data_IF_756369772079
#
_entry.id   IF_756369772079
#
_cell.length_a   1.000
_cell.length_b   1.000
_cell.length_c   1.000
_cell.angle_alpha   90.00
_cell.angle_beta   90.00
_cell.angle_gamma   90.00
#
_symmetry.space_group_name_H-M   'P 1'
#
loop_
_entity.id
_entity.type
_entity.pdbx_description
1 polymer ?
#
# COMPACT_ATOMS: atom_id res chain seq x y z
N UNK A 1 8.33 13.38 0.66
CA UNK A 1 7.92 12.80 1.33
C UNK A 1 5.96 13.48 1.72
N UNK A 2 5.28 12.54 0.73
CA UNK A 2 3.75 12.71 1.50
C UNK A 2 3.41 13.11 2.96
N UNK A 3 2.58 14.00 3.04
CA UNK A 3 2.25 13.87 4.77
C UNK A 3 1.36 12.78 4.63
N UNK A 4 1.06 12.13 5.50
CA UNK A 4 -0.42 11.36 5.76
C UNK A 4 -1.34 11.93 6.26
N UNK A 5 -2.39 10.93 6.61
CA UNK A 5 -3.89 11.54 7.31
C UNK A 5 -4.09 12.19 8.14
N UNK A 6 -4.13 13.58 8.98
CA UNK A 6 -4.14 13.84 10.02
C UNK A 6 -4.20 12.97 11.02
N UNK A 7 -3.44 13.39 12.02
CA UNK A 7 -3.46 12.26 13.13
C UNK A 7 -2.46 10.98 13.15
N UNK A 8 -2.18 10.58 12.19
CA UNK A 8 -1.55 9.38 11.80
C UNK A 8 -0.03 10.37 11.62
N UNK A 9 1.23 9.00 12.02
CA UNK A 9 2.54 9.45 12.84
C UNK A 9 3.36 9.16 11.57
N UNK A 10 4.11 10.27 10.58
CA UNK A 10 5.11 9.80 10.20
C UNK A 10 6.36 8.96 10.84
N UNK A 11 7.31 8.00 10.37
CA UNK A 11 7.55 7.13 10.53
C UNK A 11 8.84 6.75 9.29
N UNK A 12 10.27 6.09 9.93
CA UNK A 12 11.24 5.42 8.93
C UNK A 12 10.11 4.84 8.17
N UNK A 13 10.59 4.53 7.33
CA UNK A 13 9.26 3.07 6.00
C UNK A 13 7.79 3.49 5.99
N UNK A 14 7.18 4.75 6.21
CA UNK A 14 5.88 4.65 6.60
C UNK A 14 4.85 5.40 7.25
N UNK A 15 3.64 4.80 8.10
CA UNK A 15 2.79 5.65 8.31
C UNK A 15 2.04 4.74 9.77
N UNK A 16 2.29 5.39 10.53
CA UNK A 16 1.10 4.77 11.90
C UNK A 16 0.13 5.63 12.36
N UNK A 17 -0.87 5.19 12.94
CA UNK A 17 -2.13 5.20 14.02
C UNK A 17 -2.58 4.30 14.68
N UNK A 18 -3.13 4.61 15.71
CA UNK A 18 -3.61 3.37 16.89
C UNK A 18 -2.97 2.06 16.45
N UNK A 19 -1.64 1.48 15.93
CA UNK A 19 -1.57 0.35 16.10
C UNK A 19 -2.06 -0.34 15.13
N UNK A 20 -2.40 0.13 13.68
CA UNK A 20 -2.63 0.12 12.25
C UNK A 20 -1.09 0.89 11.66
N UNK A 21 -0.21 0.19 10.87
CA UNK A 21 0.44 0.70 10.16
C UNK A 21 0.32 0.76 8.73
N UNK A 22 1.15 1.90 7.91
CA UNK A 22 1.06 1.75 6.41
C UNK A 22 2.40 1.77 6.09
N UNK A 23 3.23 0.53 5.69
CA UNK A 23 4.68 0.87 5.40
C UNK A 23 5.04 0.92 3.64
N UNK A 24 6.19 1.62 3.55
CA UNK A 24 6.57 1.61 2.44
C UNK A 24 7.82 0.91 2.26
N UNK A 25 8.64 -0.30 1.92
CA UNK A 25 9.27 -1.45 2.02
C UNK A 25 10.12 -1.51 1.02
N UNK A 26 11.33 -1.13 1.02
CA UNK A 26 12.47 -1.26 -0.10
C UNK A 26 12.63 -2.67 -0.47
N UNK A 27 12.15 -3.11 -1.76
CA UNK A 27 12.55 -4.51 -2.51
C UNK A 27 13.24 -5.08 -3.11
N UNK A 28 13.96 -6.35 -3.68
CA UNK A 28 14.39 -6.65 -4.29
C UNK A 28 13.10 -7.62 -5.13
N UNK A 29 13.49 -7.31 -6.74
CA UNK A 29 11.81 -8.45 -7.42
C UNK A 29 12.80 -9.29 -8.25
N UNK A 30 12.76 -10.48 -8.10
CA UNK A 30 13.25 -11.71 -8.67
C UNK A 30 12.36 -12.46 -9.97
N UNK A 31 12.63 -12.71 -10.80
CA UNK A 31 11.78 -13.31 -11.34
C UNK A 31 12.22 -14.92 -12.58
N UNK A 32 11.33 -15.77 -11.87
CA UNK A 32 11.96 -16.88 -12.20
C UNK A 32 10.42 -18.08 -12.54
N UNK A 33 10.69 -18.51 -13.68
CA UNK A 33 9.64 -19.96 -13.55
C UNK A 33 8.54 -19.92 -13.84
N UNK A 34 8.46 -18.09 -14.41
CA UNK A 34 6.75 -17.89 -14.53
C UNK A 34 6.56 -17.57 -13.27
N UNK A 35 7.26 -16.73 -12.30
CA UNK A 35 6.29 -16.52 -11.24
C UNK A 35 7.52 -15.18 -10.63
N UNK A 36 6.92 -13.79 -10.41
CA UNK A 36 8.04 -13.03 -9.42
C UNK A 36 7.80 -12.72 -7.99
N UNK A 37 8.70 -12.68 -7.59
CA UNK A 37 8.56 -12.79 -6.00
C UNK A 37 9.40 -11.47 -5.28
N UNK A 38 9.14 -11.19 -4.48
CA UNK A 38 10.00 -9.61 -3.72
C UNK A 38 10.63 -10.17 -2.22
N UNK A 39 11.22 -9.84 -2.30
CA UNK A 39 12.23 -9.75 -0.61
C UNK A 39 12.26 -8.59 -0.04
N UNK A 40 12.37 -8.14 1.14
CA UNK A 40 12.75 -6.93 1.31
C UNK A 40 14.42 -6.63 1.93
N UNK A 41 14.67 -5.75 0.92
CA UNK A 41 16.22 -5.25 1.21
C UNK A 41 16.35 -3.80 1.71
N UNK A 42 18.01 -3.79 1.75
CA UNK A 42 18.02 -2.28 1.90
C UNK A 42 18.07 -1.33 0.82
N UNK A 43 17.52 0.12 1.00
CA UNK A 43 17.30 0.83 -0.26
C UNK A 43 17.96 0.96 -0.87
N UNK A 44 19.48 0.97 -0.81
CA UNK A 44 20.88 1.03 -1.97
C UNK A 44 20.92 -0.97 -2.80
N UNK A 45 19.99 -1.46 -2.50
CA UNK A 45 19.66 -2.72 -3.09
C UNK A 45 18.49 -2.97 -3.86
N UNK A 46 17.04 -1.92 -3.49
CA UNK A 46 16.25 -2.06 -4.15
C UNK A 46 15.75 -1.41 -5.38
N UNK A 47 15.06 -2.88 -6.19
CA UNK A 47 14.52 -2.57 -7.33
C UNK A 47 13.04 -1.76 -7.16
N UNK A 48 12.47 -2.06 -6.39
CA UNK A 48 10.97 -1.49 -6.03
C UNK A 48 10.80 -1.40 -4.47
N UNK A 49 9.16 -0.75 -4.58
CA UNK A 49 8.65 -0.73 -3.06
C UNK A 49 7.66 -1.24 -3.37
N UNK A 50 7.33 -2.26 -1.84
CA UNK A 50 6.08 -2.73 -1.67
C UNK A 50 5.46 -1.52 -0.43
N UNK A 51 4.05 -1.64 -0.84
CA UNK A 51 3.65 -0.60 -0.17
C UNK A 51 2.50 -1.60 0.93
N UNK A 52 2.29 -1.78 2.22
CA UNK A 52 1.71 -3.04 2.84
C UNK A 52 0.67 -2.49 4.17
N UNK A 53 -0.52 -2.66 3.97
CA UNK A 53 -1.12 -2.47 5.34
C UNK A 53 -1.10 -3.46 6.65
N UNK A 54 -1.25 -3.38 7.43
CA UNK A 54 -0.78 -4.45 8.67
C UNK A 54 -1.39 -4.01 9.93
N UNK A 55 -1.89 -4.58 11.20
CA UNK A 55 -2.34 -4.38 12.50
C UNK A 55 -2.12 -5.29 13.52
N UNK A 56 -1.70 -4.94 14.37
CA UNK A 56 -1.43 -5.82 15.39
C UNK A 56 -2.58 -6.15 16.17
N UNK A 57 -3.06 -7.75 16.40
CA UNK A 57 -4.05 -7.92 17.22
C UNK A 57 -3.66 -8.91 18.20
N UNK A 58 -4.52 -9.53 19.16
CA UNK A 58 -4.51 -10.15 20.51
C UNK A 58 -3.60 -11.73 20.09
N UNK A 59 -3.99 -11.91 18.53
CA UNK A 59 -3.65 -13.23 18.07
C UNK A 59 -2.89 -13.25 16.87
N UNK A 60 -1.93 -12.04 16.99
CA UNK A 60 -0.72 -11.96 15.82
C UNK A 60 -1.28 -10.68 15.02
N UNK A 61 -0.47 -10.92 13.83
CA UNK A 61 -0.65 -9.87 12.64
C UNK A 61 -1.63 -9.97 11.70
N UNK A 62 -2.01 -9.22 11.03
CA UNK A 62 -3.03 -8.83 9.84
C UNK A 62 -2.44 -8.01 9.05
N UNK A 63 -2.57 -8.77 7.74
CA UNK A 63 -1.86 -7.87 6.94
C UNK A 63 -1.88 -8.20 5.38
N UNK A 64 -2.02 -6.89 4.25
CA UNK A 64 -2.19 -6.88 2.61
C UNK A 64 -1.34 -6.25 2.37
N UNK A 65 -0.56 -6.90 1.52
CA UNK A 65 0.14 -6.23 0.43
C UNK A 65 -0.19 -5.85 -0.86
N UNK A 66 -0.71 -4.72 -1.12
CA UNK A 66 -1.77 -4.52 -2.56
C UNK A 66 -0.71 -4.55 -3.39
N UNK A 67 0.19 -3.87 -3.54
CA UNK A 67 1.36 -3.34 -4.51
C UNK A 67 2.43 -3.51 -4.15
N UNK A 68 3.03 -3.20 -5.23
CA UNK A 68 4.52 -3.14 -5.07
C UNK A 68 5.27 -1.84 -6.24
N UNK A 69 5.33 -0.92 -6.04
CA UNK A 69 5.85 -0.18 -6.89
C UNK A 69 7.15 0.20 -7.37
N UNK A 70 7.61 0.42 -8.76
CA UNK A 70 9.49 0.72 -9.38
C UNK A 70 9.37 2.21 -8.52
N UNK A 71 8.80 3.24 -8.57
CA UNK A 71 9.00 4.43 -8.23
C UNK A 71 8.58 4.87 -6.92
N UNK A 72 9.76 5.31 -6.22
CA UNK A 72 9.75 5.50 -4.97
C UNK A 72 8.40 6.54 -4.73
N UNK A 73 8.38 7.40 -5.19
CA UNK A 73 7.49 8.74 -5.19
C UNK A 73 6.25 7.87 -5.57
N UNK A 74 5.50 7.26 -6.26
CA UNK A 74 4.56 6.17 -6.42
C UNK A 74 4.14 5.97 -4.92
N UNK A 75 5.14 4.51 -4.42
CA UNK A 75 4.66 4.08 -3.38
C UNK A 75 4.36 5.04 -2.08
N UNK A 76 5.09 5.92 -1.92
CA UNK A 76 4.72 7.01 -0.65
C UNK A 76 3.27 8.00 -1.05
N UNK A 77 2.74 8.15 -2.51
CA UNK A 77 1.88 8.96 -2.62
C UNK A 77 0.78 7.35 -2.74
N UNK A 78 0.81 6.54 -2.58
CA UNK A 78 -0.17 5.69 -2.43
C UNK A 78 0.08 5.27 -1.04
N UNK A 79 0.99 4.83 -0.32
CA UNK A 79 0.71 5.25 1.33
C UNK A 79 -0.02 6.18 1.51
N UNK A 80 0.15 7.51 1.61
CA UNK A 80 -0.55 8.67 1.68
C UNK A 80 -1.86 8.67 1.25
N UNK A 81 -2.49 8.15 0.21
CA UNK A 81 -3.59 7.74 0.02
C UNK A 81 -4.78 6.47 0.91
N UNK A 82 -3.87 5.75 1.44
CA UNK A 82 -4.05 4.05 1.78
C UNK A 82 -4.41 4.87 3.29
N UNK A 83 -3.29 5.95 3.97
CA UNK A 83 -3.63 6.52 5.16
C UNK A 83 -5.14 7.29 5.76
N UNK A 84 -5.54 8.01 4.37
CA UNK A 84 -6.97 8.79 4.66
C UNK A 84 -7.99 7.25 4.33
N UNK A 85 -7.91 6.54 3.00
CA UNK A 85 -8.72 5.46 3.22
C UNK A 85 -9.32 4.86 4.51
N UNK A 86 -8.05 4.09 4.85
CA UNK A 86 -8.13 3.47 5.96
C UNK A 86 -8.53 4.21 7.32
N UNK A 87 -8.21 5.51 7.34
CA UNK A 87 -8.86 6.29 8.80
C UNK A 87 -10.36 6.31 8.10
N UNK A 88 -11.12 6.41 7.25
CA UNK A 88 -12.75 6.42 7.23
C UNK A 88 -12.94 5.34 6.98
N UNK A 89 -12.62 3.79 6.48
CA UNK A 89 -13.35 3.08 6.40
C UNK A 89 -13.13 1.85 7.65
N UNK A 90 -11.61 2.12 8.35
CA UNK A 90 -11.25 1.57 8.98
C UNK A 90 -10.44 0.15 8.67
N UNK A 91 -9.64 -0.56 9.08
CA UNK A 91 -8.64 -1.83 8.96
C UNK A 91 -9.24 -2.77 8.09
N UNK A 92 -10.71 -3.37 8.47
CA UNK A 92 -11.04 -4.89 8.28
C UNK A 92 -11.21 -4.42 7.29
N UNK A 93 -12.34 -3.35 6.56
CA UNK A 93 -12.71 -2.89 5.26
C UNK A 93 -11.74 -2.26 4.17
N UNK A 94 -10.84 -1.42 4.75
CA UNK A 94 -9.30 -1.50 4.01
C UNK A 94 -9.38 -3.04 3.07
N UNK A 95 -8.68 -3.70 4.15
CA UNK A 95 -8.10 -4.67 4.12
C UNK A 95 -8.69 -5.81 2.88
N UNK A 96 -10.08 -5.91 2.98
CA UNK A 96 -11.14 -6.82 2.52
C UNK A 96 -11.22 -5.94 1.13
N UNK A 97 -11.19 -4.83 0.66
CA UNK A 97 -11.28 -4.18 -0.53
C UNK A 97 -10.12 -4.10 -0.97
N UNK A 98 -9.30 -4.22 -0.93
CA UNK A 98 -7.55 -4.66 -1.62
C UNK A 98 -7.44 -5.74 -2.00
N UNK A 99 -8.19 -7.14 -0.38
CA UNK A 99 -7.88 -8.14 -1.02
C UNK A 99 -8.50 -9.14 -2.30
N UNK A 100 -10.18 -8.18 -2.24
CA UNK A 100 -11.41 -8.27 -3.36
C UNK A 100 -11.05 -7.42 -4.94
N UNK A 101 -10.20 -7.26 -4.96
CA UNK A 101 -9.93 -6.72 -6.02
C UNK A 101 -9.99 -7.82 -7.40
N UNK A 102 -10.59 -7.52 -8.65
CA UNK A 102 -10.58 -8.35 -9.73
C UNK A 102 -9.99 -8.11 -10.32
N UNK A 103 -9.18 -6.83 -10.61
CA UNK A 103 -7.78 -6.48 -10.95
C UNK A 103 -6.76 -6.99 -9.99
N UNK A 104 -6.07 -7.20 -11.00
CA UNK A 104 -4.61 -7.95 -10.93
C UNK A 104 -3.50 -7.09 -11.13
N UNK A 105 -2.81 -6.35 -10.36
CA UNK A 105 -1.57 -5.61 -10.88
C UNK A 105 -0.42 -6.47 -11.23
N UNK A 106 0.41 -5.49 -12.45
CA UNK A 106 1.52 -6.62 -12.84
C UNK A 106 2.54 -6.85 -11.11
N UNK A 107 3.11 -7.57 -11.28
CA UNK A 107 4.09 -7.53 -10.17
C UNK A 107 4.76 -6.69 -9.81
N UNK A 108 5.01 -5.00 -10.60
CA UNK A 108 5.72 -4.11 -10.11
C UNK A 108 4.62 -3.09 -10.90
N UNK A 109 4.02 -2.20 -10.80
CA UNK A 109 3.74 -0.99 -11.27
C UNK A 109 4.94 0.12 -11.50
N UNK A 110 4.68 0.64 -13.05
CA UNK A 110 6.49 1.42 -13.36
C UNK A 110 5.69 2.45 -14.01
N UNK A 111 4.57 2.64 -14.52
CA UNK A 111 4.19 3.87 -15.40
C UNK A 111 2.76 4.43 -15.11
N UNK A 112 1.89 3.88 -14.00
CA UNK A 112 0.74 4.23 -13.15
C UNK A 112 0.84 5.01 -12.26
N UNK A 113 0.12 5.85 -12.09
CA UNK A 113 -0.01 6.72 -10.76
C UNK A 113 -0.86 6.43 -9.54
N UNK A 114 -0.78 6.31 -8.66
CA UNK A 114 -0.66 5.97 -7.12
C UNK A 114 -2.48 6.23 -7.52
N UNK A 115 -3.06 7.15 -7.49
CA UNK A 115 -4.62 7.10 -7.43
C UNK A 115 -4.83 6.34 -8.33
N UNK A 116 -4.53 6.33 -9.64
CA UNK A 116 -5.49 5.23 -10.70
C UNK A 116 -4.90 4.33 -10.07
N UNK A 117 -4.08 3.45 -9.44
CA UNK A 117 -3.59 2.25 -9.22
C UNK A 117 -4.71 1.91 -7.76
N UNK A 118 -4.63 2.70 -6.87
CA UNK A 118 -5.49 2.90 -6.12
C UNK A 118 -6.89 2.54 -6.53
N UNK A 119 -7.76 3.31 -7.21
CA UNK A 119 -8.85 3.09 -7.65
C UNK A 119 -9.20 1.84 -8.62
N UNK A 120 -8.16 1.70 -9.38
CA UNK A 120 -8.37 0.29 -9.70
C UNK A 120 -7.94 -1.47 -8.98
N UNK A 121 -7.62 -0.97 -7.99
CA UNK A 121 -7.81 -1.71 -6.89
C UNK A 121 -8.72 -1.54 -5.99
N UNK A 122 -9.98 -1.07 -5.49
CA UNK A 122 -10.76 -0.64 -5.59
C UNK A 122 -12.20 -1.14 -5.95
N UNK A 123 -11.79 -1.22 -7.50
CA UNK A 123 -13.07 -1.48 -8.46
C UNK A 123 -14.20 -0.51 -7.90
N UNK A 124 -15.28 -1.59 -7.76
CA UNK A 124 -16.67 -0.86 -7.91
C UNK A 124 -16.79 0.26 -6.76
N UNK A 125 -15.48 -0.14 -5.43
CA UNK A 125 -15.96 0.96 -4.53
C UNK A 125 -15.26 1.94 -4.38
N UNK A 126 -14.54 2.29 -5.73
CA UNK A 126 -13.74 3.34 -6.00
C UNK A 126 -14.35 4.83 -5.80
N UNK A 127 -15.70 4.91 -5.86
CA UNK A 127 -16.32 5.96 -5.50
C UNK A 127 -16.25 6.26 -4.17
N UNK A 128 -16.31 5.58 -3.10
CA UNK A 128 -15.60 5.58 -1.78
C UNK A 128 -14.50 6.72 -1.56
N UNK A 129 -13.72 6.35 -2.49
CA UNK A 129 -11.93 7.49 -2.34
C UNK A 129 -12.11 8.73 -2.76
N UNK A 130 -12.91 9.43 -3.45
CA UNK A 130 -13.34 10.30 -3.81
C UNK A 130 -14.05 11.17 -2.20
N UNK A 131 -14.45 10.85 -1.43
CA UNK A 131 -15.39 11.12 -0.10
C UNK A 131 -14.49 11.44 0.45
N UNK A 132 -13.46 10.75 0.41
CA UNK A 132 -12.04 10.36 1.39
C UNK A 132 -11.14 11.96 1.16
N UNK A 133 -10.90 12.21 -0.21
CA UNK A 133 -10.17 13.03 -0.39
C UNK A 133 -10.62 14.75 -0.85
N UNK A 134 -11.70 14.80 -0.74
CA UNK A 134 -12.32 16.42 -0.33
C UNK A 134 -12.67 16.61 0.75
#
# INVERSE_FOLDING_TARGET
MVSPCPGWNDRDGGYERDGTVVAVEPVAVYEGGGLSTTESVPEDEADAYDVSLWTRTTNGQRSVTPVTFEPPLAAWEFAHLLTWYVDDQGFDATRTALSGSDWSPPTVVTDEDAETVFRNLLGDDATSLDAVLD
#
